data_IF_885763414467
#
_entry.id   IF_885763414467
#
_cell.length_a   1.000
_cell.length_b   1.000
_cell.length_c   1.000
_cell.angle_alpha   90.00
_cell.angle_beta   90.00
_cell.angle_gamma   90.00
#
_symmetry.space_group_name_H-M   'P 1'
#
loop_
_entity.id
_entity.type
_entity.pdbx_description
1 polymer ?
#
# COMPACT_ATOMS: atom_id res chain seq x y z
N UNK A 1 35.22 -6.89 38.04
CA UNK A 1 34.10 -7.86 37.77
C UNK A 1 32.80 -6.92 38.51
N UNK A 2 31.91 -7.12 38.11
CA UNK A 2 30.56 -6.34 38.25
C UNK A 2 29.64 -7.55 38.53
N UNK A 3 29.11 -7.51 39.79
CA UNK A 3 27.95 -8.01 40.02
C UNK A 3 26.14 -7.58 39.04
N UNK A 4 25.92 -8.53 39.07
CA UNK A 4 24.59 -8.33 38.19
C UNK A 4 23.68 -7.13 38.41
N UNK A 5 23.77 -6.46 40.08
CA UNK A 5 23.39 -5.61 39.96
C UNK A 5 24.19 -4.32 40.16
N UNK A 6 25.24 -4.41 39.76
CA UNK A 6 26.22 -2.86 39.42
C UNK A 6 25.98 -2.99 38.02
N UNK A 7 26.28 -3.86 37.57
CA UNK A 7 25.94 -4.07 36.10
C UNK A 7 24.74 -3.47 35.44
N UNK A 8 23.70 -4.19 36.15
CA UNK A 8 22.02 -3.11 36.02
C UNK A 8 22.25 -2.00 36.20
N UNK A 9 22.82 -1.38 37.12
CA UNK A 9 22.64 0.43 37.59
C UNK A 9 23.62 0.91 36.96
N UNK A 10 24.84 0.23 36.41
CA UNK A 10 25.84 0.87 35.26
C UNK A 10 24.97 1.41 33.65
N UNK A 11 24.42 0.21 33.52
CA UNK A 11 23.88 0.27 31.84
C UNK A 11 22.37 0.20 31.76
N UNK A 12 21.90 0.83 33.28
CA UNK A 12 20.29 1.35 33.21
C UNK A 12 19.26 0.28 32.56
N UNK A 13 19.78 -1.21 32.82
CA UNK A 13 18.55 -1.75 32.72
C UNK A 13 18.73 -2.59 33.75
N UNK A 14 17.03 -3.34 34.33
CA UNK A 14 16.72 -4.08 35.11
C UNK A 14 17.74 -5.87 35.02
N UNK A 15 17.69 -6.04 36.36
CA UNK A 15 18.40 -7.36 36.47
C UNK A 15 17.54 -8.71 35.83
N UNK A 16 16.27 -8.20 35.52
CA UNK A 16 15.08 -8.86 34.95
C UNK A 16 15.69 -8.91 33.66
N UNK A 17 15.86 -7.95 32.98
CA UNK A 17 16.23 -7.87 31.51
C UNK A 17 17.49 -7.91 31.23
N UNK A 18 18.41 -8.13 32.23
CA UNK A 18 19.65 -9.27 31.79
C UNK A 18 19.68 -10.40 31.64
N UNK A 19 18.80 -11.17 32.72
CA UNK A 19 18.15 -12.41 33.04
C UNK A 19 17.56 -12.90 31.80
N UNK A 20 16.77 -11.82 30.96
CA UNK A 20 16.21 -12.17 29.75
C UNK A 20 17.12 -12.29 28.71
N UNK A 21 17.98 -11.48 28.43
CA UNK A 21 19.15 -11.24 27.34
C UNK A 21 20.30 -12.35 27.87
N UNK A 22 20.46 -13.07 29.03
CA UNK A 22 20.68 -14.49 29.35
C UNK A 22 20.43 -15.61 28.39
N UNK A 23 19.15 -15.78 28.69
CA UNK A 23 18.44 -16.93 27.89
C UNK A 23 17.83 -16.68 26.52
N UNK A 24 17.84 -15.59 25.73
CA UNK A 24 17.87 -15.05 24.84
C UNK A 24 19.21 -15.56 23.92
N UNK A 25 20.06 -15.31 24.72
CA UNK A 25 21.95 -15.78 23.97
C UNK A 25 22.26 -14.27 23.51
N UNK A 26 21.52 -13.12 24.27
CA UNK A 26 21.98 -12.19 23.58
C UNK A 26 23.32 -11.84 24.49
N UNK A 27 23.33 -11.60 25.34
CA UNK A 27 24.41 -11.19 26.33
C UNK A 27 24.22 -12.02 27.72
N UNK A 28 25.58 -13.17 27.40
CA UNK A 28 25.84 -14.21 28.08
C UNK A 28 27.08 -13.35 29.34
N UNK A 29 26.36 -13.84 30.99
CA UNK A 29 27.35 -13.48 32.47
C UNK A 29 28.89 -13.82 31.82
N UNK A 30 29.83 -13.39 32.00
CA UNK A 30 31.17 -13.85 32.05
C UNK A 30 31.32 -15.04 32.61
N UNK A 31 30.68 -15.06 34.47
CA UNK A 31 30.56 -16.54 35.41
C UNK A 31 29.29 -16.42 35.81
N UNK A 32 28.82 -17.40 35.77
CA UNK A 32 27.25 -17.81 36.89
C UNK A 32 28.27 -18.49 38.05
N UNK A 33 28.06 -18.21 39.45
CA UNK A 33 29.02 -18.76 40.32
C UNK A 33 28.38 -20.10 40.45
N UNK A 34 28.52 -21.43 40.97
CA UNK A 34 27.76 -22.87 40.09
C UNK A 34 27.29 -23.27 41.79
N UNK A 35 27.87 -22.58 42.75
CA UNK A 35 27.12 -22.64 44.57
C UNK A 35 26.26 -21.34 45.12
N UNK A 36 26.07 -20.57 44.11
CA UNK A 36 24.98 -19.39 44.63
C UNK A 36 24.52 -19.14 43.49
N UNK A 37 24.40 -19.35 42.32
CA UNK A 37 24.00 -18.92 41.24
C UNK A 37 24.20 -17.08 40.81
N UNK A 38 24.99 -16.63 41.04
CA UNK A 38 25.12 -15.25 40.96
C UNK A 38 26.26 -15.36 40.15
N UNK A 39 25.53 -13.90 39.37
CA UNK A 39 26.12 -13.67 38.11
C UNK A 39 27.29 -12.07 37.71
N UNK A 40 28.27 -12.59 36.97
CA UNK A 40 28.87 -11.86 36.99
C UNK A 40 29.54 -11.04 35.35
N UNK A 41 29.88 -9.67 35.42
CA UNK A 41 30.02 -9.38 34.12
C UNK A 41 31.32 -8.46 34.24
N UNK A 42 32.24 -7.95 32.84
CA UNK A 42 32.91 -7.76 32.88
C UNK A 42 32.87 -6.37 32.46
N UNK A 43 33.80 -5.56 32.38
CA UNK A 43 33.99 -3.95 32.23
C UNK A 43 33.92 -3.91 30.45
N UNK A 44 34.26 -4.73 29.30
CA UNK A 44 34.11 -4.86 28.26
C UNK A 44 33.00 -5.56 27.59
N UNK A 45 32.02 -5.68 28.95
CA UNK A 45 30.22 -5.43 28.71
C UNK A 45 29.96 -4.88 28.20
N UNK A 46 29.96 -3.92 29.21
CA UNK A 46 29.55 -2.86 29.15
C UNK A 46 29.47 -2.15 27.51
N UNK A 47 30.75 -2.51 26.62
CA UNK A 47 30.61 -2.22 25.44
C UNK A 47 28.94 -2.49 24.58
N UNK A 48 29.30 -3.87 25.00
CA UNK A 48 28.11 -4.87 24.35
C UNK A 48 26.88 -4.03 24.56
N UNK A 49 26.53 -4.05 25.83
CA UNK A 49 25.52 -3.16 26.82
C UNK A 49 25.36 -2.23 25.91
N UNK A 50 26.12 -1.27 25.61
CA UNK A 50 25.71 -0.13 25.23
C UNK A 50 25.23 0.33 23.79
N UNK A 51 25.91 -1.18 22.76
CA UNK A 51 25.41 -1.21 21.37
C UNK A 51 24.23 -1.80 21.63
N UNK A 52 23.48 -2.74 22.27
CA UNK A 52 22.37 -3.33 22.89
C UNK A 52 21.32 -2.28 22.30
N UNK A 53 21.83 -1.13 23.37
CA UNK A 53 20.77 0.26 23.85
C UNK A 53 20.65 0.52 22.78
N UNK A 54 21.72 1.38 22.09
CA UNK A 54 22.04 2.03 20.94
C UNK A 54 20.66 1.45 19.34
N UNK A 55 21.03 -0.10 19.04
CA UNK A 55 20.28 -0.61 18.62
C UNK A 55 18.82 -0.74 18.71
N UNK A 56 18.43 -1.20 20.53
CA UNK A 56 17.20 -0.86 20.89
C UNK A 56 16.65 0.76 20.44
N UNK A 57 17.14 1.41 20.75
CA UNK A 57 16.55 3.27 20.18
C UNK A 57 15.91 3.53 18.78
N UNK A 58 17.03 2.89 17.99
CA UNK A 58 16.73 2.51 16.43
C UNK A 58 15.78 1.39 15.93
N UNK A 59 14.85 1.09 16.86
CA UNK A 59 13.88 0.11 17.22
C UNK A 59 14.11 -1.43 16.09
N UNK A 60 15.25 -1.18 16.78
CA UNK A 60 16.01 -2.79 15.98
C UNK A 60 14.86 -4.10 16.91
N UNK A 61 14.46 -5.15 17.10
CA UNK A 61 14.27 -6.29 17.23
C UNK A 61 14.90 -6.96 18.09
N UNK A 62 14.95 -8.13 19.44
CA UNK A 62 15.84 -8.58 19.98
C UNK A 62 16.79 -9.38 19.16
N UNK A 63 16.23 -9.99 18.57
CA UNK A 63 15.96 -11.29 16.98
C UNK A 63 17.95 -10.65 16.31
N UNK A 64 16.83 -9.37 15.82
CA UNK A 64 17.99 -8.81 14.72
C UNK A 64 19.29 -8.31 16.16
N UNK A 65 19.01 -7.86 16.95
CA UNK A 65 20.39 -7.33 17.54
C UNK A 65 21.07 -8.39 18.02
N UNK A 66 20.46 -9.27 18.27
CA UNK A 66 21.25 -10.90 18.45
C UNK A 66 22.65 -11.43 17.55
N UNK A 67 21.97 -11.06 16.12
CA UNK A 67 22.82 -11.35 15.35
C UNK A 67 23.54 -10.84 14.89
N UNK A 68 23.23 -9.26 14.73
CA UNK A 68 24.39 -7.98 14.71
C UNK A 68 25.65 -8.28 15.92
N UNK A 69 25.50 -8.33 16.96
CA UNK A 69 26.42 -8.37 18.31
C UNK A 69 26.78 -9.65 18.00
N UNK A 70 26.50 -10.97 17.50
CA UNK A 70 27.34 -12.26 17.40
C UNK A 70 28.38 -11.91 15.72
N UNK A 71 27.43 -11.17 14.83
CA UNK A 71 28.45 -11.08 13.74
C UNK A 71 29.18 -10.39 13.89
N UNK A 72 29.15 -8.89 15.14
CA UNK A 72 29.96 -7.68 15.42
C UNK A 72 31.28 -8.74 15.68
N UNK A 73 32.07 -9.51 15.13
CA UNK A 73 33.73 -9.85 15.50
C UNK A 73 34.26 -8.72 14.87
N UNK A 74 34.32 -7.56 14.70
CA UNK A 74 35.16 -6.37 14.29
C UNK A 74 34.18 -5.90 12.96
N UNK A 75 33.72 -6.57 12.02
CA UNK A 75 33.44 -5.83 10.76
C UNK A 75 32.62 -5.37 11.07
N UNK A 76 33.03 -4.15 10.77
CA UNK A 76 32.24 -2.84 10.78
C UNK A 76 31.33 -2.38 9.28
N UNK A 77 31.58 -3.24 8.22
CA UNK A 77 30.46 -3.39 7.11
C UNK A 77 28.91 -3.53 7.43
N UNK A 78 29.08 -4.72 7.99
CA UNK A 78 27.78 -5.30 8.30
C UNK A 78 27.13 -4.67 8.86
N UNK A 79 27.58 -3.52 10.33
CA UNK A 79 26.80 -2.87 11.13
C UNK A 79 25.92 -1.33 10.39
N UNK A 80 26.92 -1.16 9.36
CA UNK A 80 26.97 0.05 8.65
C UNK A 80 25.97 -0.25 7.63
N UNK A 81 25.90 -1.57 6.96
CA UNK A 81 24.72 -1.60 6.08
C UNK A 81 23.24 -1.95 6.92
N UNK A 82 23.34 -2.75 8.10
CA UNK A 82 22.11 -2.83 8.76
C UNK A 82 21.40 -1.54 9.29
N UNK A 83 22.41 -0.83 9.96
CA UNK A 83 22.31 0.82 10.09
C UNK A 83 21.84 1.70 8.96
N UNK A 84 22.49 1.23 7.64
CA UNK A 84 21.78 2.01 6.14
C UNK A 84 20.29 1.59 6.32
N UNK A 85 19.90 0.29 5.79
CA UNK A 85 18.83 -0.22 6.08
C UNK A 85 17.80 0.08 6.55
N UNK A 86 17.94 0.02 8.05
CA UNK A 86 16.86 0.87 9.09
C UNK A 86 16.54 2.23 9.26
N UNK A 87 17.91 2.99 8.48
CA UNK A 87 17.49 4.42 8.43
C UNK A 87 16.55 4.28 7.08
N UNK A 88 16.50 3.73 5.83
CA UNK A 88 15.78 3.85 4.60
C UNK A 88 14.22 3.41 5.65
N UNK A 89 14.26 2.58 5.88
CA UNK A 89 12.35 2.02 6.77
C UNK A 89 12.24 3.29 7.41
N UNK A 90 12.66 3.77 8.62
CA UNK A 90 12.48 5.03 9.34
C UNK A 90 11.77 6.36 8.09
N UNK A 91 12.60 6.06 7.25
CA UNK A 91 12.47 7.36 6.41
C UNK A 91 11.22 7.09 5.55
N UNK A 92 10.85 5.79 4.96
CA UNK A 92 9.91 5.32 4.64
C UNK A 92 8.44 5.77 5.27
N UNK A 93 8.72 5.23 6.58
CA UNK A 93 7.77 5.28 7.98
C UNK A 93 7.36 6.92 8.55
N UNK A 94 8.34 7.62 8.09
CA UNK A 94 8.14 9.25 7.94
C UNK A 94 7.59 9.89 7.05
N UNK A 95 7.58 9.11 6.01
CA UNK A 95 7.06 10.02 4.54
C UNK A 95 5.21 9.58 4.90
N UNK A 96 4.65 8.49 5.24
CA UNK A 96 3.86 7.79 5.52
C UNK A 96 3.31 8.31 6.57
N UNK A 97 3.76 8.66 7.96
CA UNK A 97 3.30 9.24 8.66
C UNK A 97 3.08 10.68 8.34
N UNK A 98 4.09 11.61 7.82
CA UNK A 98 3.71 12.66 7.21
C UNK A 98 2.61 13.10 6.54
N UNK A 99 2.06 11.65 5.09
CA UNK A 99 1.33 12.22 4.49
C UNK A 99 -0.38 11.96 5.66
N UNK A 100 -0.53 10.97 6.55
CA UNK A 100 -1.41 10.63 7.56
C UNK A 100 -1.98 12.08 8.20
N UNK A 101 -0.59 13.01 8.16
CA UNK A 101 -0.79 14.17 9.34
C UNK A 101 -1.65 15.20 8.40
N UNK A 102 -0.76 15.40 7.39
CA UNK A 102 -1.52 16.30 6.10
C UNK A 102 -3.29 15.79 5.87
N UNK A 103 -3.65 14.81 5.64
CA UNK A 103 -4.75 14.09 5.55
C UNK A 103 -5.88 14.64 6.71
N UNK A 104 -5.13 14.26 8.44
CA UNK A 104 -6.22 14.53 9.18
C UNK A 104 -6.43 16.52 9.45
N UNK A 105 -4.99 17.01 9.03
CA UNK A 105 -5.50 18.53 9.20
C UNK A 105 -6.50 19.01 7.97
N UNK A 106 -6.22 18.35 6.71
CA UNK A 106 -7.44 18.26 5.92
C UNK A 106 -8.85 18.18 6.60
N UNK A 107 -9.28 17.16 7.16
CA UNK A 107 -10.32 16.82 7.61
C UNK A 107 -10.31 17.79 8.96
N UNK A 108 -9.72 17.94 9.40
CA UNK A 108 -9.57 18.38 10.61
C UNK A 108 -10.57 20.14 10.29
N UNK A 109 -9.50 20.46 9.20
CA UNK A 109 -10.30 22.01 8.79
C UNK A 109 -11.46 22.00 8.04
N UNK A 110 -12.14 21.00 7.13
CA UNK A 110 -13.57 20.62 7.09
C UNK A 110 -14.44 20.33 7.54
N UNK A 111 -14.17 19.95 9.07
CA UNK A 111 -14.81 19.40 10.45
C UNK A 111 -14.95 21.14 10.78
N UNK A 112 -13.84 21.71 10.56
CA UNK A 112 -14.23 23.39 11.16
C UNK A 112 -15.27 23.94 10.27
N UNK A 113 -15.26 23.96 9.13
CA UNK A 113 -16.22 24.83 7.79
C UNK A 113 -17.52 23.62 8.61
N UNK A 114 -17.63 22.86 9.26
CA UNK A 114 -19.03 21.98 8.90
C UNK A 114 -19.19 21.20 7.65
N UNK A 115 -17.76 20.59 7.02
CA UNK A 115 -18.34 19.27 5.93
C UNK A 115 -18.34 18.56 6.76
N UNK A 116 -19.01 17.39 6.19
CA UNK A 116 -19.05 15.99 7.15
C UNK A 116 -17.74 15.22 6.61
N UNK A 117 -16.91 14.38 7.68
CA UNK A 117 -15.75 13.85 7.23
C UNK A 117 -16.30 12.75 6.22
N UNK A 118 -18.00 12.14 5.96
CA UNK A 118 -17.91 11.48 4.58
C UNK A 118 -18.05 12.14 3.57
N UNK A 119 -18.01 13.98 3.87
CA UNK A 119 -18.12 14.73 2.43
C UNK A 119 -17.06 15.19 2.08
N UNK A 120 -15.80 15.48 2.40
CA UNK A 120 -14.79 15.70 2.44
C UNK A 120 -14.14 15.14 0.98
N UNK A 121 -14.73 15.84 0.10
CA UNK A 121 -13.93 16.01 -1.54
C UNK A 121 -15.01 17.06 -2.09
N UNK A 122 -14.34 17.19 -3.22
CA UNK A 122 -15.03 18.44 -4.07
C UNK A 122 -16.57 17.76 -4.11
N UNK A 123 -17.16 18.66 -5.00
CA UNK A 123 -18.26 17.91 -5.40
C UNK A 123 -18.58 16.80 -6.27
N UNK A 124 -18.75 15.72 -5.71
CA UNK A 124 -19.32 14.77 -6.35
C UNK A 124 -20.23 15.17 -7.94
N UNK A 125 -20.18 15.00 -8.82
CA UNK A 125 -20.99 15.60 -9.84
C UNK A 125 -21.33 13.65 -10.64
N UNK A 126 -22.20 13.56 -10.28
CA UNK A 126 -22.82 12.01 -11.22
C UNK A 126 -24.00 12.47 -12.06
N UNK A 127 -23.55 12.20 -13.15
CA UNK A 127 -24.31 12.66 -14.60
C UNK A 127 -24.88 11.33 -15.26
N UNK A 128 -25.95 11.56 -15.50
CA UNK A 128 -26.73 10.25 -16.44
C UNK A 128 -26.42 10.36 -18.03
N UNK A 129 -25.61 9.28 -18.52
CA UNK A 129 -25.03 9.42 -20.22
C UNK A 129 -25.46 7.84 -20.51
N UNK A 130 -25.46 8.15 -21.91
CA UNK A 130 -25.30 6.98 -22.75
C UNK A 130 -24.05 6.64 -23.15
N UNK A 131 -23.60 5.46 -23.04
CA UNK A 131 -22.38 5.03 -23.66
C UNK A 131 -22.73 4.27 -24.56
N UNK A 132 -21.94 4.50 -25.50
CA UNK A 132 -21.90 3.75 -27.09
C UNK A 132 -21.08 2.14 -27.20
N UNK A 133 -21.77 1.48 -28.09
CA UNK A 133 -21.59 0.15 -27.84
C UNK A 133 -19.56 -0.09 -28.25
N UNK A 134 -18.95 -0.95 -27.90
CA UNK A 134 -17.55 -0.41 -27.92
C UNK A 134 -16.99 -2.03 -28.59
N UNK A 135 -15.86 -2.23 -29.16
CA UNK A 135 -14.84 -3.37 -29.45
C UNK A 135 -13.99 -2.95 -28.47
N UNK A 136 -13.25 -4.16 -27.68
CA UNK A 136 -12.47 -4.43 -26.43
C UNK A 136 -11.41 -5.45 -26.90
N UNK A 137 -10.07 -4.77 -27.47
CA UNK A 137 -9.20 -5.74 -26.88
C UNK A 137 -8.92 -5.81 -25.55
N UNK A 138 -8.50 -7.11 -24.70
CA UNK A 138 -8.70 -7.15 -23.26
C UNK A 138 -7.57 -8.44 -22.89
N UNK A 139 -7.67 -8.00 -21.59
CA UNK A 139 -7.12 -8.63 -20.91
C UNK A 139 -7.71 -9.18 -19.41
N UNK A 140 -8.46 -10.29 -19.32
CA UNK A 140 -9.25 -10.53 -18.11
C UNK A 140 -8.47 -11.32 -16.76
N UNK A 141 -8.15 -10.97 -15.86
CA UNK A 141 -7.48 -11.65 -14.63
C UNK A 141 -8.10 -11.37 -13.01
N UNK A 142 -7.82 -12.61 -12.55
CA UNK A 142 -7.86 -12.09 -10.81
C UNK A 142 -6.55 -11.10 -9.75
N UNK A 143 -7.18 -10.22 -9.58
CA UNK A 143 -6.01 -9.15 -8.99
C UNK A 143 -6.11 -9.18 -7.72
N UNK A 144 -5.10 -8.93 -6.72
CA UNK A 144 -5.39 -8.98 -5.74
C UNK A 144 -5.06 -7.42 -5.42
N UNK A 145 -5.55 -6.84 -4.28
CA UNK A 145 -5.71 -5.77 -3.84
C UNK A 145 -4.30 -4.71 -4.03
N UNK A 146 -3.05 -5.30 -2.94
CA UNK A 146 -1.97 -4.82 -3.71
C UNK A 146 -1.15 -5.34 -4.48
N UNK A 147 -1.53 -6.01 -5.55
CA UNK A 147 -0.62 -6.29 -6.92
C UNK A 147 -1.79 -5.13 -7.84
N UNK A 148 -2.53 -4.48 -7.71
CA UNK A 148 -2.72 -4.07 -8.76
C UNK A 148 -2.12 -2.67 -9.39
N UNK A 149 -0.85 -1.87 -8.75
CA UNK A 149 -0.04 -1.07 -9.63
C UNK A 149 0.75 -2.22 -10.74
N UNK A 150 1.03 -3.44 -10.40
CA UNK A 150 2.03 -4.33 -11.40
C UNK A 150 1.35 -4.75 -12.00
N UNK A 151 -0.01 -5.47 -11.52
CA UNK A 151 -1.15 -6.39 -12.82
C UNK A 151 -1.16 -5.05 -13.88
N UNK A 152 -1.84 -3.74 -13.48
CA UNK A 152 -2.24 -2.67 -14.45
C UNK A 152 -1.25 -2.74 -15.26
N UNK A 153 0.25 -2.67 -15.02
CA UNK A 153 1.16 -2.11 -15.90
C UNK A 153 1.26 -3.36 -16.83
N UNK A 154 1.41 -4.88 -16.60
CA UNK A 154 1.78 -6.08 -17.59
C UNK A 154 0.73 -6.33 -17.90
N UNK A 155 -0.39 -5.95 -17.80
CA UNK A 155 -2.04 -6.36 -18.38
C UNK A 155 -1.96 -5.29 -19.54
N UNK A 156 -1.83 -4.20 -19.40
CA UNK A 156 -2.01 -3.18 -20.53
C UNK A 156 -0.34 -3.07 -21.47
N UNK A 157 0.68 -3.13 -20.84
CA UNK A 157 1.63 -3.86 -21.52
C UNK A 157 1.63 -4.67 -22.68
N UNK A 158 0.75 -5.98 -22.10
CA UNK A 158 0.27 -7.10 -22.71
C UNK A 158 -0.54 -6.85 -24.21
N UNK A 159 -1.61 -5.96 -23.71
CA UNK A 159 -2.58 -5.94 -24.45
C UNK A 159 -1.77 -4.75 -26.21
N UNK A 160 -0.90 -3.66 -25.50
CA UNK A 160 -0.61 -2.87 -26.16
C UNK A 160 0.44 -3.76 -27.25
N UNK A 161 1.18 -4.39 -26.77
CA UNK A 161 1.74 -5.57 -27.56
C UNK A 161 0.97 -6.54 -28.72
N UNK A 162 -0.67 -6.77 -28.17
CA UNK A 162 -0.99 -7.33 -29.14
C UNK A 162 -1.84 -6.08 -29.83
N UNK A 163 -2.28 -5.61 -29.66
CA UNK A 163 -3.27 -4.45 -30.53
C UNK A 163 -1.83 -4.01 -31.77
N UNK A 164 -0.33 -3.74 -31.17
CA UNK A 164 0.47 -3.48 -31.99
C UNK A 164 1.00 -4.52 -33.31
N UNK A 165 0.72 -6.02 -32.89
CA UNK A 165 1.03 -7.23 -34.06
C UNK A 165 -0.22 -7.31 -34.81
N UNK A 166 -0.88 -7.30 -34.21
CA UNK A 166 -2.23 -7.31 -34.88
C UNK A 166 -2.87 -5.92 -35.74
N UNK A 167 -2.21 -5.11 -35.57
CA UNK A 167 -2.31 -3.94 -36.77
C UNK A 167 -3.63 -3.21 -36.10
N UNK A 168 -4.32 -3.09 -35.01
CA UNK A 168 -5.67 -2.88 -34.49
C UNK A 168 -5.56 -1.10 -34.51
N UNK A 169 -6.56 -0.71 -34.84
CA UNK A 169 -6.62 1.05 -34.46
C UNK A 169 -7.50 1.26 -32.92
N UNK A 170 -6.45 2.33 -32.30
CA UNK A 170 -7.27 2.57 -30.59
C UNK A 170 -8.20 3.71 -31.52
N UNK A 171 -9.58 3.24 -30.44
CA UNK A 171 -10.79 3.85 -30.96
C UNK A 171 -11.44 4.56 -29.37
N UNK A 172 -10.27 4.48 -27.97
CA UNK A 172 -10.63 5.18 -27.15
C UNK A 172 -9.44 5.11 -26.08
N UNK A 173 -9.73 5.77 -24.89
CA UNK A 173 -8.65 5.64 -24.07
C UNK A 173 -8.72 4.05 -23.46
N UNK A 174 -7.37 4.00 -22.54
CA UNK A 174 -7.96 2.65 -21.34
C UNK A 174 -8.44 2.44 -20.76
N UNK A 175 -8.97 1.33 -20.69
CA UNK A 175 -10.25 1.14 -19.45
C UNK A 175 -9.93 -0.20 -18.49
N UNK A 176 -10.41 -0.07 -17.61
CA UNK A 176 -10.43 -1.16 -16.35
C UNK A 176 -12.12 -1.65 -16.07
N UNK A 177 -12.07 -2.67 -16.18
CA UNK A 177 -13.62 -2.84 -15.90
C UNK A 177 -14.05 -4.02 -14.70
N UNK A 178 -14.65 -3.81 -13.35
CA UNK A 178 -14.89 -5.05 -12.24
C UNK A 178 -16.07 -5.66 -12.49
N UNK A 179 -15.79 -6.97 -12.66
CA UNK A 179 -16.50 -8.09 -12.87
C UNK A 179 -17.23 -8.66 -11.79
N UNK A 180 -16.73 -8.73 -10.24
CA UNK A 180 -17.14 -9.27 -9.38
C UNK A 180 -18.48 -8.05 -8.73
N UNK A 181 -19.81 -8.75 -8.37
CA UNK A 181 -20.50 -8.43 -7.35
C UNK A 181 -20.23 -8.47 -5.97
N UNK A 182 -19.13 -8.69 -5.43
CA UNK A 182 -18.77 -8.42 -4.36
C UNK A 182 -16.93 -8.29 -3.60
N UNK A 183 -16.44 -8.23 -2.87
CA UNK A 183 -14.77 -8.09 -2.36
C UNK A 183 -14.66 -9.58 -2.33
N UNK A 184 -13.50 -10.16 -2.88
CA UNK A 184 -13.09 -11.40 -2.13
C UNK A 184 -11.30 -11.33 -2.03
N UNK A 185 -11.04 -11.93 -0.96
CA UNK A 185 -9.31 -11.75 -0.70
C UNK A 185 -8.51 -12.66 -1.82
N UNK A 186 -9.27 -13.11 -2.61
CA UNK A 186 -8.53 -14.48 -3.54
C UNK A 186 -8.38 -13.30 -4.83
N UNK A 187 -8.55 -11.98 -4.48
CA UNK A 187 -8.63 -11.05 -5.89
C UNK A 187 -9.90 -11.00 -6.42
N UNK A 188 -9.98 -9.53 -6.99
CA UNK A 188 -11.16 -8.61 -7.86
C UNK A 188 -11.10 -9.43 -9.08
N UNK A 189 -11.91 -10.02 -9.72
CA UNK A 189 -12.14 -10.17 -11.71
C UNK A 189 -11.96 -9.01 -12.54
N UNK A 190 -10.69 -8.79 -12.96
CA UNK A 190 -10.34 -7.43 -13.53
C UNK A 190 -10.06 -7.43 -14.67
N UNK A 191 -11.15 -7.29 -15.64
CA UNK A 191 -10.67 -7.09 -16.77
C UNK A 191 -9.84 -5.22 -17.80
N UNK A 192 -8.84 -5.59 -17.89
CA UNK A 192 -7.86 -4.57 -18.51
C UNK A 192 -8.29 -4.27 -19.95
N UNK A 193 -8.59 -3.25 -20.66
CA UNK A 193 -9.25 -3.14 -21.77
C UNK A 193 -8.83 -1.67 -22.55
N UNK A 194 -8.33 -2.12 -24.19
CA UNK A 194 -8.31 -0.72 -25.55
C UNK A 194 -9.44 -0.74 -26.11
N UNK A 195 -10.16 0.11 -26.14
CA UNK A 195 -11.52 0.16 -27.31
C UNK A 195 -10.32 0.35 -28.52
N UNK A 196 -11.12 -0.49 -29.74
CA UNK A 196 -10.62 -0.54 -30.74
C UNK A 196 -11.83 -0.40 -31.88
N UNK A 197 -10.88 -0.19 -33.36
CA UNK A 197 -12.21 -0.44 -34.29
C UNK A 197 -12.67 -1.55 -34.93
N UNK A 198 -11.47 -2.62 -35.14
CA UNK A 198 -11.78 -3.93 -35.49
C UNK A 198 -12.10 -4.65 -35.14
N UNK A 199 -12.87 -5.25 -35.28
CA UNK A 199 -13.41 -6.87 -35.16
C UNK A 199 -12.65 -8.17 -35.26
N UNK A 200 -12.17 -8.88 -34.06
CA UNK A 200 -10.96 -9.44 -34.50
C UNK A 200 -11.81 -11.18 -33.65
N UNK A 201 -11.13 -12.03 -33.65
CA UNK A 201 -11.57 -13.29 -32.87
C UNK A 201 -11.05 -13.30 -31.40
N UNK A 202 -10.04 -12.22 -30.86
CA UNK A 202 -9.53 -11.55 -30.12
C UNK A 202 -10.04 -10.60 -29.23
N UNK A 203 -10.82 -10.24 -30.29
CA UNK A 203 -12.13 -9.15 -29.55
C UNK A 203 -13.62 -9.08 -28.82
N UNK A 204 -13.97 -8.84 -28.25
CA UNK A 204 -15.26 -8.46 -27.55
C UNK A 204 -15.83 -7.48 -27.58
N UNK A 205 -17.36 -7.71 -27.85
CA UNK A 205 -18.61 -6.36 -27.87
C UNK A 205 -18.64 -6.16 -26.67
N UNK A 206 -18.70 -4.88 -25.94
CA UNK A 206 -19.20 -4.26 -24.78
C UNK A 206 -20.04 -3.15 -25.10
N UNK A 207 -21.30 -3.30 -24.49
CA UNK A 207 -22.34 -2.90 -24.72
C UNK A 207 -22.60 -1.97 -22.95
N UNK A 208 -22.50 -1.01 -22.55
CA UNK A 208 -22.37 -0.54 -21.39
C UNK A 208 -23.98 0.30 -21.11
N UNK A 209 -24.37 0.86 -22.29
CA UNK A 209 -25.47 1.22 -22.74
C UNK A 209 -26.03 2.57 -21.41
N UNK A 210 -26.87 2.92 -20.79
CA UNK A 210 -26.76 4.17 -19.92
C UNK A 210 -26.09 3.80 -18.31
N UNK A 211 -25.22 4.91 -18.19
CA UNK A 211 -23.87 4.59 -17.31
C UNK A 211 -24.67 6.32 -16.01
N UNK A 212 -24.35 5.78 -15.36
CA UNK A 212 -23.93 7.45 -14.39
C UNK A 212 -22.29 7.49 -14.40
N UNK A 213 -21.89 9.03 -14.88
CA UNK A 213 -20.82 9.24 -14.62
C UNK A 213 -19.82 9.94 -13.60
N UNK A 214 -18.95 9.95 -13.41
CA UNK A 214 -18.22 11.00 -12.68
C UNK A 214 -16.94 11.22 -13.03
N UNK A 215 -16.54 12.38 -12.84
CA UNK A 215 -15.28 12.62 -13.42
C UNK A 215 -13.99 13.12 -12.22
N UNK A 216 -12.94 12.64 -12.17
CA UNK A 216 -11.90 12.75 -11.06
C UNK A 216 -11.04 12.92 -11.51
N UNK A 217 -9.95 13.88 -10.69
CA UNK A 217 -9.20 14.40 -10.88
C UNK A 217 -8.17 14.58 -10.03
N UNK A 218 -6.62 14.19 -10.18
CA UNK A 218 -5.93 14.84 -9.11
C UNK A 218 -5.21 13.41 -8.11
N UNK A 219 -4.33 13.24 -7.79
CA UNK A 219 -3.66 12.35 -6.84
C UNK A 219 -4.41 11.85 -5.80
N UNK A 220 -5.09 12.36 -5.23
CA UNK A 220 -6.24 12.37 -4.03
C UNK A 220 -7.55 11.98 -4.51
N UNK A 221 -7.91 11.35 -5.92
CA UNK A 221 -9.36 10.82 -6.36
C UNK A 221 -9.63 9.84 -5.25
N UNK A 222 -10.73 9.73 -4.51
CA UNK A 222 -11.70 8.82 -3.60
C UNK A 222 -12.49 7.72 -4.22
N UNK A 223 -12.41 7.05 -5.76
CA UNK A 223 -12.67 5.67 -6.34
C UNK A 223 -14.13 5.42 -5.26
N UNK A 224 -14.06 4.86 -3.70
CA UNK A 224 -15.07 4.60 -3.04
C UNK A 224 -16.13 5.38 -2.95
N UNK A 225 -15.60 6.63 -2.75
CA UNK A 225 -16.53 7.71 -2.31
C UNK A 225 -17.81 8.21 -3.61
N UNK A 226 -16.94 8.02 -5.03
CA UNK A 226 -17.13 8.39 -6.20
C UNK A 226 -18.36 6.90 -6.37
N UNK A 227 -18.26 6.28 -6.45
CA UNK A 227 -18.79 5.04 -6.03
C UNK A 227 -19.92 5.00 -5.07
N UNK A 228 -20.14 5.59 -4.01
CA UNK A 228 -20.59 5.09 -3.19
C UNK A 228 -22.17 6.50 -3.63
N UNK A 229 -21.47 7.64 -4.12
CA UNK A 229 -22.11 8.48 -4.61
C UNK A 229 -23.24 7.94 -5.99
N UNK A 230 -22.70 7.64 -7.05
CA UNK A 230 -23.13 6.94 -7.70
C UNK A 230 -24.10 5.83 -7.06
N UNK A 231 -24.14 5.12 -6.46
CA UNK A 231 -25.20 3.72 -5.89
C UNK A 231 -26.38 4.66 -5.04
N UNK A 232 -25.58 5.85 -4.14
CA UNK A 232 -26.21 6.86 -3.71
C UNK A 232 -28.01 7.26 -4.59
N UNK A 233 -27.42 7.80 -5.87
CA UNK A 233 -28.30 8.31 -6.53
C UNK A 233 -28.41 7.48 -7.54
N UNK A 234 -28.40 6.74 -8.27
CA UNK A 234 -28.72 5.70 -8.57
C UNK A 234 -29.96 5.13 -7.64
N UNK A 235 -30.32 4.69 -6.64
CA UNK A 235 -31.16 4.14 -5.56
C UNK A 235 -32.32 5.29 -5.43
N UNK A 236 -31.76 6.49 -5.35
CA UNK A 236 -33.13 7.63 -4.76
C UNK A 236 -33.69 7.69 -6.79
N UNK A 237 -33.00 7.23 -7.35
CA UNK A 237 -33.91 7.89 -9.09
C UNK A 237 -34.38 6.15 -9.38
N UNK A 238 -34.08 5.14 -8.58
CA UNK A 238 -34.89 4.19 -9.10
C UNK A 238 -34.23 2.99 -10.06
N UNK A 239 -32.82 3.31 -9.95
CA UNK A 239 -32.13 2.30 -10.85
C UNK A 239 -31.47 1.35 -10.45
N UNK A 240 -31.14 0.20 -11.07
CA UNK A 240 -29.88 -1.09 -10.65
C UNK A 240 -28.75 -0.84 -11.25
N UNK A 241 -28.06 -1.84 -10.68
CA UNK A 241 -26.77 -1.80 -11.61
C UNK A 241 -26.66 -2.89 -12.77
N UNK A 242 -26.73 -2.74 -13.80
CA UNK A 242 -26.80 -3.23 -15.00
C UNK A 242 -25.75 -4.38 -15.63
N UNK A 243 -24.39 -4.06 -15.51
CA UNK A 243 -23.06 -4.76 -15.57
C UNK A 243 -22.24 -4.18 -15.22
N UNK A 244 -20.60 -4.45 -14.86
CA UNK A 244 -19.16 -4.58 -14.73
C UNK A 244 -18.72 -2.63 -14.78
N UNK A 245 -18.84 -2.52 -13.54
CA UNK A 245 -18.42 -1.32 -13.38
C UNK A 245 -17.30 -1.08 -14.09
N UNK A 246 -16.94 0.44 -14.61
CA UNK A 246 -15.64 0.77 -15.11
C UNK A 246 -14.70 1.59 -15.20
N UNK A 247 -14.17 2.06 -15.53
CA UNK A 247 -12.97 3.18 -15.06
C UNK A 247 -11.91 3.22 -16.30
N UNK A 248 -12.33 4.77 -17.29
CA UNK A 248 -11.41 5.24 -18.46
C UNK A 248 -10.41 6.44 -18.07
N UNK A 249 -9.01 5.74 -18.29
CA UNK A 249 -8.25 6.92 -18.24
C UNK A 249 -8.16 7.55 -18.94
N UNK A 250 -8.14 8.82 -18.69
CA UNK A 250 -7.98 10.05 -19.60
C UNK A 250 -6.60 10.37 -19.55
N UNK A 251 -5.72 10.26 -18.68
CA UNK A 251 -4.16 10.35 -18.43
C UNK A 251 -3.67 9.27 -18.41
N UNK A 252 -2.29 9.17 -18.54
CA UNK A 252 -1.73 8.26 -17.64
C UNK A 252 -0.88 8.62 -16.36
N UNK A 253 -0.83 8.21 -15.26
CA UNK A 253 -0.89 8.51 -13.93
C UNK A 253 0.78 7.99 -13.88
N UNK A 254 1.24 7.81 -14.59
CA UNK A 254 3.00 7.51 -14.64
C UNK A 254 3.46 9.02 -15.21
N UNK A 255 2.73 9.51 -16.07
CA UNK A 255 3.29 10.89 -16.89
C UNK A 255 3.36 12.10 -15.72
N UNK A 256 2.43 12.41 -15.13
CA UNK A 256 2.36 13.13 -13.90
C UNK A 256 1.06 12.65 -13.09
N UNK A 257 1.31 12.76 -12.04
CA UNK A 257 0.67 12.11 -10.78
C UNK A 257 -0.25 13.17 -10.23
N UNK A 258 0.15 14.34 -10.39
CA UNK A 258 -1.23 15.93 -10.39
C UNK A 258 -1.90 15.86 -11.44
N UNK A 259 -1.55 15.47 -12.64
CA UNK A 259 -2.36 15.53 -13.58
C UNK A 259 -3.16 14.60 -13.71
N UNK A 260 -3.17 13.56 -13.21
CA UNK A 260 -4.01 12.34 -13.32
C UNK A 260 -5.72 12.81 -13.53
N UNK A 261 -6.56 11.86 -14.33
CA UNK A 261 -7.74 12.20 -14.62
C UNK A 261 -8.44 10.75 -15.29
N UNK A 262 -9.20 10.24 -14.62
CA UNK A 262 -10.41 9.16 -15.02
C UNK A 262 -11.89 9.64 -15.25
N UNK A 263 -12.63 8.66 -16.09
CA UNK A 263 -13.92 8.94 -15.89
C UNK A 263 -14.13 7.43 -15.35
N UNK A 264 -15.38 7.65 -14.35
CA UNK A 264 -15.81 6.15 -13.27
C UNK A 264 -17.29 6.32 -13.63
N UNK A 265 -17.63 4.98 -15.02
CA UNK A 265 -18.75 4.64 -14.63
C UNK A 265 -19.27 3.44 -14.12
N UNK A 266 -20.60 3.66 -13.50
CA UNK A 266 -21.60 2.89 -13.16
C UNK A 266 -22.88 2.37 -14.38
N UNK A 267 -22.96 1.04 -15.16
CA UNK A 267 -23.94 0.81 -15.94
C UNK A 267 -25.68 0.95 -14.65
N UNK A 268 -26.62 1.17 -15.15
CA UNK A 268 -27.73 1.28 -14.63
C UNK A 268 -28.77 1.23 -15.84
N UNK A 269 -29.99 0.28 -15.05
CA UNK A 269 -31.20 0.21 -15.94
C UNK A 269 -32.20 0.39 -15.07
N UNK A 270 -33.36 1.00 -15.29
CA UNK A 270 -34.90 1.07 -14.51
C UNK A 270 -35.20 -0.56 -14.41
#
# INVERSE_FOLDING_TARGET
MLTIGEFSRICRVSTKTLRYYETMGLLQPWLVNPATGYRFYTADQLGTMRLINRLKAYNFTLEEIKLLVVTFNGERSSLSAALQEKKQELLRQKTLLNQRLRQLDGDIENLRQGCSLANAGDEIVVELTEMPAMTLLSRRLKVREGDFPQAYQQSFGIVLDKLQKQRLTMNGSPMTLFHDDEFSEEGLDTEFAIPVRETTEETRLFQPGLCLKTVVSGPDADFPEVYARQIQWAEAEGYHNADALFEVYCSDPRDDPQAFCAEIYYPVRK
#
